data_IF_498391014027
#
_entry.id   IF_498391014027
#
_cell.length_a   1.000
_cell.length_b   1.000
_cell.length_c   1.000
_cell.angle_alpha   90.00
_cell.angle_beta   90.00
_cell.angle_gamma   90.00
#
_symmetry.space_group_name_H-M   'P 1'
#
loop_
_entity.id
_entity.type
_entity.pdbx_description
1 polymer ?
#
# COMPACT_ATOMS: atom_id res chain seq x y z
N UNK A 1 -31.18 -1.81 4.40
CA UNK A 1 -31.39 -0.34 4.50
C UNK A 1 -32.06 0.56 5.12
N UNK A 2 -33.18 1.33 4.62
CA UNK A 2 -34.40 1.97 5.49
C UNK A 2 -34.14 1.99 6.88
N UNK A 3 -34.32 0.30 7.35
CA UNK A 3 -34.54 -0.08 9.34
C UNK A 3 -33.00 0.21 9.40
N UNK A 4 -32.03 -0.27 8.90
CA UNK A 4 -30.54 -0.06 8.87
C UNK A 4 -30.40 1.61 9.73
N UNK A 5 -30.83 2.49 8.77
CA UNK A 5 -30.28 3.82 8.95
C UNK A 5 -31.30 4.43 9.65
N UNK A 6 -32.46 4.34 9.84
CA UNK A 6 -33.76 5.07 10.95
C UNK A 6 -33.34 4.35 12.64
N UNK A 7 -32.32 3.42 12.77
CA UNK A 7 -32.20 2.50 13.68
C UNK A 7 -33.64 1.59 14.42
N UNK A 8 -34.49 1.90 13.12
CA UNK A 8 -35.69 1.04 13.67
C UNK A 8 -35.40 -0.30 14.10
N UNK A 9 -34.40 -1.03 13.09
CA UNK A 9 -34.10 -2.43 13.26
C UNK A 9 -33.42 -2.77 14.20
N UNK A 10 -32.52 -2.23 14.94
CA UNK A 10 -31.37 -1.93 16.43
C UNK A 10 -32.78 -2.12 17.81
N UNK A 11 -33.95 -1.46 17.59
CA UNK A 11 -34.95 -0.95 18.58
C UNK A 11 -36.00 -2.38 18.25
N UNK A 12 -36.25 -2.84 16.90
CA UNK A 12 -37.26 -4.23 17.00
C UNK A 12 -36.91 -5.40 17.94
N UNK A 13 -37.65 -6.24 17.94
CA UNK A 13 -37.47 -7.23 18.99
C UNK A 13 -36.34 -8.30 17.79
N UNK A 14 -36.08 -9.60 18.87
CA UNK A 14 -34.86 -10.17 18.44
C UNK A 14 -35.31 -10.86 17.74
N UNK A 15 -36.03 -11.57 17.27
CA UNK A 15 -36.80 -12.63 16.34
C UNK A 15 -36.93 -11.73 14.75
N UNK A 16 -37.57 -10.54 14.82
CA UNK A 16 -37.38 -9.36 13.49
C UNK A 16 -35.95 -9.03 13.06
N UNK A 17 -34.94 -8.75 14.20
CA UNK A 17 -34.02 -8.77 13.81
C UNK A 17 -33.07 -10.38 12.91
N UNK A 18 -33.32 -11.22 13.87
CA UNK A 18 -32.95 -12.79 13.05
C UNK A 18 -33.41 -13.21 11.26
N UNK A 19 -34.90 -12.65 11.73
CA UNK A 19 -35.52 -12.59 10.24
C UNK A 19 -34.64 -11.67 9.42
N UNK A 20 -34.61 -10.21 9.35
CA UNK A 20 -33.50 -9.47 8.82
C UNK A 20 -32.27 -9.63 8.20
N UNK A 21 -31.98 -10.15 8.97
CA UNK A 21 -30.33 -10.41 8.58
C UNK A 21 -30.60 -11.94 7.75
N UNK A 22 -31.46 -12.68 8.16
CA UNK A 22 -31.07 -13.94 7.41
C UNK A 22 -31.79 -13.58 5.90
N UNK A 23 -32.67 -13.04 5.99
CA UNK A 23 -33.41 -12.52 4.28
C UNK A 23 -31.93 -12.10 3.75
N UNK A 24 -31.46 -10.98 4.66
CA UNK A 24 -30.54 -10.40 3.89
C UNK A 24 -29.80 -11.58 3.30
N UNK A 25 -28.67 -11.83 4.09
CA UNK A 25 -27.97 -12.98 3.58
C UNK A 25 -28.18 -14.01 2.91
N UNK A 26 -29.32 -14.02 2.68
CA UNK A 26 -29.79 -15.62 1.90
C UNK A 26 -29.84 -14.53 0.22
N UNK A 27 -30.45 -13.47 -0.05
CA UNK A 27 -30.74 -12.64 -0.68
C UNK A 27 -29.58 -12.22 -1.82
N UNK A 28 -28.74 -11.58 -0.53
CA UNK A 28 -26.86 -11.27 -1.70
C UNK A 28 -26.29 -12.59 -1.83
N UNK A 29 -26.96 -13.97 -1.62
CA UNK A 29 -26.22 -14.84 -2.91
C UNK A 29 -27.43 -14.99 -3.51
N UNK A 30 -28.12 -14.84 -3.95
CA UNK A 30 -28.98 -15.21 -5.39
C UNK A 30 -27.99 -14.78 -6.52
N UNK A 31 -27.16 -13.37 -6.32
CA UNK A 31 -26.12 -13.25 -7.53
C UNK A 31 -24.87 -12.82 -7.28
N UNK A 32 -24.13 -12.62 -7.96
CA UNK A 32 -22.64 -12.72 -7.49
C UNK A 32 -22.74 -10.97 -7.21
N UNK A 33 -22.89 -10.29 -8.06
CA UNK A 33 -22.99 -8.46 -7.61
C UNK A 33 -23.76 -8.01 -6.06
N UNK A 34 -24.80 -9.09 -5.93
CA UNK A 34 -25.53 -8.74 -4.72
C UNK A 34 -24.69 -8.53 -3.35
N UNK A 35 -23.71 -9.51 -3.43
CA UNK A 35 -22.58 -9.16 -1.78
C UNK A 35 -22.21 -7.61 -1.76
N UNK A 36 -21.58 -7.13 -2.68
CA UNK A 36 -21.14 -5.68 -2.87
C UNK A 36 -22.53 -4.46 -2.61
N UNK A 37 -23.71 -4.87 -2.79
CA UNK A 37 -24.74 -4.01 -2.70
C UNK A 37 -25.36 -3.96 -0.94
N UNK A 38 -25.29 -5.55 -0.46
CA UNK A 38 -25.43 -5.70 0.71
C UNK A 38 -24.67 -5.32 1.97
N UNK A 39 -22.97 -5.58 1.77
CA UNK A 39 -22.54 -5.69 2.55
C UNK A 39 -22.25 -4.15 3.52
N UNK A 40 -22.16 -2.94 2.77
CA UNK A 40 -23.06 -1.72 3.46
C UNK A 40 -23.77 -1.64 4.39
N UNK A 41 -25.07 -2.69 4.30
CA UNK A 41 -26.03 -2.70 5.16
C UNK A 41 -25.90 -3.32 6.24
N UNK A 42 -25.11 -4.25 6.14
CA UNK A 42 -24.63 -5.55 7.35
C UNK A 42 -23.52 -4.68 8.04
N UNK A 43 -22.58 -4.07 7.54
CA UNK A 43 -21.21 -3.36 7.94
C UNK A 43 -22.13 -2.12 8.87
N UNK A 44 -23.05 -1.65 8.50
CA UNK A 44 -24.12 -0.38 8.93
C UNK A 44 -24.34 -0.88 10.34
N UNK A 45 -25.77 -2.22 10.05
CA UNK A 45 -26.35 -2.48 11.10
C UNK A 45 -24.96 -3.02 12.59
N UNK A 46 -23.85 -4.03 12.01
CA UNK A 46 -22.92 -4.14 12.81
C UNK A 46 -21.75 -2.87 13.26
N UNK A 47 -22.67 -1.33 13.06
CA UNK A 47 -21.69 -0.76 13.80
C UNK A 47 -22.79 0.07 14.92
N UNK A 48 -24.02 -0.61 14.83
CA UNK A 48 -24.85 -0.17 15.45
C UNK A 48 -25.93 -0.77 16.50
N UNK A 49 -25.39 -2.20 16.38
CA UNK A 49 -25.86 -3.11 16.96
C UNK A 49 -25.55 -3.11 18.92
N UNK A 50 -25.90 -3.43 19.91
CA UNK A 50 -25.08 -3.86 21.17
C UNK A 50 -24.86 -5.17 21.16
N UNK A 51 -23.59 -5.49 22.06
CA UNK A 51 -23.09 -7.03 22.07
C UNK A 51 -23.90 -7.92 22.79
N UNK A 52 -24.92 -7.89 23.64
CA UNK A 52 -26.39 -8.41 23.93
C UNK A 52 -27.02 -9.11 22.91
N UNK A 53 -27.10 -7.87 22.12
CA UNK A 53 -27.83 -8.14 20.65
C UNK A 53 -26.94 -9.03 19.88
N UNK A 54 -26.03 -8.37 19.22
CA UNK A 54 -25.53 -9.23 18.98
C UNK A 54 -25.41 -10.71 18.78
N UNK A 55 -24.61 -10.83 19.95
CA UNK A 55 -24.74 -12.35 20.26
C UNK A 55 -25.99 -13.12 20.28
N UNK A 56 -27.30 -12.54 20.18
CA UNK A 56 -28.54 -13.37 20.83
C UNK A 56 -29.05 -13.34 19.43
N UNK A 57 -29.35 -12.65 18.34
CA UNK A 57 -30.01 -11.88 17.09
C UNK A 57 -29.23 -12.27 15.89
N UNK A 58 -27.55 -12.14 15.79
CA UNK A 58 -26.75 -11.53 14.63
C UNK A 58 -25.25 -12.87 14.50
N UNK A 59 -25.22 -12.73 15.28
CA UNK A 59 -23.83 -13.81 15.60
C UNK A 59 -24.51 -15.38 15.16
N UNK A 60 -25.16 -16.19 15.69
CA UNK A 60 -25.81 -17.18 15.03
C UNK A 60 -26.07 -17.76 14.05
N UNK A 61 -26.52 -16.68 13.21
CA UNK A 61 -26.63 -16.51 11.67
C UNK A 61 -25.33 -16.49 10.77
N UNK A 62 -24.70 -15.09 11.24
CA UNK A 62 -23.19 -15.05 10.70
C UNK A 62 -22.11 -16.02 10.75
N UNK A 63 -22.20 -16.71 12.06
CA UNK A 63 -21.46 -18.02 12.48
C UNK A 63 -21.72 -19.02 11.59
N UNK A 64 -22.95 -19.62 11.10
CA UNK A 64 -22.99 -20.29 10.01
C UNK A 64 -23.09 -19.90 8.47
N UNK A 65 -22.45 -18.70 8.02
CA UNK A 65 -21.95 -18.70 7.24
C UNK A 65 -20.48 -18.72 7.21
N UNK A 66 -19.96 -18.59 8.10
CA UNK A 66 -18.34 -18.59 8.06
C UNK A 66 -18.14 -19.75 7.90
N UNK A 67 -16.84 -19.83 6.46
CA UNK A 67 -16.32 -20.78 5.76
C UNK A 67 -14.70 -21.23 6.48
N UNK A 68 -14.21 -22.07 5.73
CA UNK A 68 -12.68 -21.93 5.75
C UNK A 68 -11.81 -20.77 5.12
N UNK A 69 -10.85 -20.11 6.01
CA UNK A 69 -9.89 -19.18 5.28
C UNK A 69 -10.06 -19.24 3.54
N UNK A 70 -9.46 -20.16 3.10
CA UNK A 70 -9.20 -20.44 1.76
C UNK A 70 -10.73 -19.70 0.67
N UNK A 71 -12.18 -20.47 1.56
CA UNK A 71 -13.21 -20.41 0.74
C UNK A 71 -13.80 -19.43 1.49
N UNK A 72 -13.17 -18.75 1.97
CA UNK A 72 -14.35 -17.23 2.80
C UNK A 72 -14.51 -16.16 1.66
N UNK A 73 -15.51 -15.51 1.80
CA UNK A 73 -15.83 -14.38 0.41
C UNK A 73 -15.62 -13.41 1.30
N UNK A 74 -15.37 -12.76 0.27
CA UNK A 74 -14.95 -11.12 0.48
C UNK A 74 -15.50 -10.07 1.70
N UNK A 75 -17.19 -10.51 1.33
CA UNK A 75 -17.97 -9.62 2.56
C UNK A 75 -17.97 -10.56 3.38
N UNK A 76 -17.42 -11.65 3.73
CA UNK A 76 -17.36 -12.76 5.26
C UNK A 76 -16.39 -11.77 5.88
N UNK A 77 -15.35 -12.19 5.35
CA UNK A 77 -14.16 -11.32 5.50
C UNK A 77 -14.28 -9.96 6.56
N UNK A 78 -14.95 -9.02 5.77
CA UNK A 78 -15.03 -7.60 5.88
C UNK A 78 -15.77 -7.75 7.43
N UNK A 79 -17.08 -8.60 7.08
CA UNK A 79 -18.07 -8.96 8.36
C UNK A 79 -16.95 -9.26 9.74
N UNK A 80 -16.27 -10.49 9.32
CA UNK A 80 -15.35 -10.64 10.68
C UNK A 80 -14.34 -9.42 10.78
N UNK A 81 -13.74 -9.14 10.03
CA UNK A 81 -12.91 -7.91 10.57
C UNK A 81 -13.65 -6.45 11.36
N UNK A 82 -14.92 -6.42 11.25
CA UNK A 82 -15.93 -5.22 11.60
C UNK A 82 -16.60 -6.48 13.33
N UNK A 83 -16.61 -8.02 13.58
CA UNK A 83 -17.32 -8.13 14.28
C UNK A 83 -15.90 -8.60 15.12
N UNK A 84 -14.23 -8.96 14.89
CA UNK A 84 -13.77 -8.90 16.01
C UNK A 84 -13.24 -8.08 16.33
N UNK A 85 -13.29 -6.65 15.30
CA UNK A 85 -12.87 -5.38 16.65
C UNK A 85 -13.98 -5.02 17.18
N UNK A 86 -15.32 -4.75 17.19
CA UNK A 86 -16.78 -4.57 18.19
C UNK A 86 -17.17 -5.34 19.05
N UNK A 87 -16.99 -6.77 18.80
CA UNK A 87 -17.32 -7.88 19.37
C UNK A 87 -16.48 -9.15 19.99
N UNK A 88 -15.11 -9.11 20.44
CA UNK A 88 -13.75 -9.62 20.85
C UNK A 88 -14.31 -11.12 21.85
N UNK A 89 -15.19 -10.07 23.10
CA UNK A 89 -15.80 -11.71 23.40
C UNK A 89 -16.81 -12.71 23.07
N UNK A 90 -17.64 -12.34 22.03
CA UNK A 90 -18.61 -13.38 21.04
C UNK A 90 -17.16 -13.78 19.44
N UNK A 91 -16.78 -12.87 19.44
CA UNK A 91 -15.76 -13.73 18.39
C UNK A 91 -14.36 -14.34 18.64
N UNK A 92 -14.78 -15.22 19.71
CA UNK A 92 -13.74 -15.97 20.21
C UNK A 92 -12.15 -16.23 19.45
N UNK A 93 -10.84 -16.28 19.99
CA UNK A 93 -9.93 -16.63 19.36
C UNK A 93 -10.06 -18.57 19.46
N UNK A 94 -11.03 -18.93 20.23
CA UNK A 94 -11.19 -20.40 19.80
C UNK A 94 -12.28 -20.64 18.58
N UNK A 95 -12.99 -19.33 18.32
CA UNK A 95 -14.05 -19.92 17.11
C UNK A 95 -12.66 -19.60 16.12
N UNK A 96 -12.06 -18.90 16.04
CA UNK A 96 -11.33 -18.41 14.72
C UNK A 96 -10.36 -19.22 14.74
N UNK A 97 -9.78 -20.00 15.75
CA UNK A 97 -8.46 -20.90 15.89
C UNK A 97 -9.68 -22.52 15.14
N UNK A 98 -10.97 -22.43 15.18
CA UNK A 98 -11.78 -23.83 14.52
C UNK A 98 -12.33 -23.17 13.32
N UNK A 99 -11.97 -22.49 13.03
CA UNK A 99 -12.55 -22.07 11.73
C UNK A 99 -11.48 -21.07 10.70
N UNK A 100 -10.67 -20.54 11.10
CA UNK A 100 -9.39 -19.94 9.99
C UNK A 100 -8.15 -20.27 10.38
N UNK A 101 -8.16 -21.31 11.49
CA UNK A 101 -7.14 -21.99 12.01
C UNK A 101 -5.93 -20.76 12.01
N UNK A 102 -6.47 -20.15 13.19
CA UNK A 102 -5.87 -18.40 13.25
C UNK A 102 -6.40 -18.20 14.45
N UNK A 103 -5.95 -17.38 15.58
CA UNK A 103 -6.28 -16.27 16.52
C UNK A 103 -7.06 -15.53 15.76
N UNK A 104 -6.36 -14.80 14.80
CA UNK A 104 -7.07 -12.90 14.25
C UNK A 104 -7.65 -13.69 13.11
N UNK A 105 -8.69 -12.60 12.67
CA UNK A 105 -9.14 -12.70 11.23
C UNK A 105 -8.53 -12.08 9.82
N UNK A 106 -7.01 -11.62 10.26
CA UNK A 106 -5.90 -10.99 9.43
C UNK A 106 -4.80 -12.25 10.10
N UNK A 107 -4.11 -12.79 9.55
CA UNK A 107 -3.13 -13.87 10.00
C UNK A 107 -2.63 -14.80 8.63
N UNK A 108 -1.37 -14.57 8.71
CA UNK A 108 -0.41 -15.50 7.77
C UNK A 108 -1.00 -16.54 7.08
N UNK A 109 -1.81 -17.11 7.82
CA UNK A 109 -2.59 -17.99 7.05
C UNK A 109 -3.93 -17.87 6.92
N UNK A 110 -4.73 -16.81 6.90
CA UNK A 110 -5.52 -16.17 6.00
C UNK A 110 -5.83 -15.34 4.79
N UNK A 111 -4.38 -14.33 5.36
CA UNK A 111 -3.91 -13.55 4.13
C UNK A 111 -4.00 -14.82 2.46
N UNK A 112 -3.57 -15.51 2.32
CA UNK A 112 -3.83 -15.89 1.08
C UNK A 112 -5.32 -16.40 0.76
N UNK A 113 -5.88 -16.43 1.17
CA UNK A 113 -7.44 -16.89 1.29
C UNK A 113 -8.28 -15.45 0.76
N UNK A 114 -7.90 -14.21 1.29
CA UNK A 114 -8.09 -12.96 1.34
C UNK A 114 -7.88 -12.49 0.17
N UNK A 115 -6.43 -12.22 -0.07
CA UNK A 115 -5.86 -12.47 -1.79
C UNK A 115 -6.97 -13.05 -2.88
N UNK A 116 -6.97 -14.58 -2.41
CA UNK A 116 -7.90 -14.64 -3.66
C UNK A 116 -9.48 -14.58 -3.84
N UNK A 117 -10.04 -13.94 -2.86
CA UNK A 117 -11.08 -13.47 -2.59
C UNK A 117 -11.62 -11.76 -3.29
N UNK A 118 -10.37 -11.50 -2.47
CA UNK A 118 -9.90 -9.85 -3.93
C UNK A 118 -10.01 -9.90 -5.16
N UNK A 119 -9.11 -11.03 -5.55
CA UNK A 119 -8.99 -11.61 -7.23
C UNK A 119 -10.19 -11.98 -7.75
N UNK A 120 -10.99 -12.72 -7.53
CA UNK A 120 -12.26 -12.48 -7.48
C UNK A 120 -13.84 -11.55 -8.09
N UNK A 121 -12.77 -10.27 -7.95
CA UNK A 121 -13.67 -9.05 -8.51
C UNK A 121 -13.13 -8.35 -9.48
N UNK A 122 -13.50 -7.68 -10.30
CA UNK A 122 -13.46 -6.83 -11.63
C UNK A 122 -12.65 -5.48 -10.94
N UNK A 123 -11.53 -5.37 -11.13
CA UNK A 123 -10.59 -3.78 -11.16
C UNK A 123 -11.43 -2.89 -10.47
N UNK A 124 -12.45 -2.68 -11.63
CA UNK A 124 -13.04 -1.72 -11.22
C UNK A 124 -14.35 -1.08 -10.13
N UNK A 125 -14.53 -2.71 -9.74
CA UNK A 125 -14.91 -2.78 -8.44
C UNK A 125 -14.38 -2.49 -7.26
N UNK A 126 -13.13 -3.17 -7.21
CA UNK A 126 -11.87 -2.99 -6.26
C UNK A 126 -11.43 -1.49 -5.94
N UNK A 127 -11.44 -0.92 -6.85
CA UNK A 127 -11.07 0.55 -6.38
C UNK A 127 -12.21 1.57 -5.95
N UNK A 128 -13.42 1.03 -6.60
CA UNK A 128 -14.44 2.26 -5.87
C UNK A 128 -15.54 1.91 -4.96
N UNK A 129 -15.51 0.40 -4.56
CA UNK A 129 -16.69 -0.10 -3.70
C UNK A 129 -15.55 -0.42 -2.05
N UNK A 130 -16.49 0.32 -1.33
CA UNK A 130 -16.00 1.10 0.28
C UNK A 130 -15.93 -0.38 1.10
N UNK A 131 -16.44 -1.59 0.92
CA UNK A 131 -15.58 -3.04 1.32
C UNK A 131 -13.92 -2.53 1.11
N UNK A 132 -13.81 -2.75 0.08
CA UNK A 132 -12.03 -2.83 -0.46
C UNK A 132 -11.51 -2.18 1.00
N UNK A 133 -11.90 -0.54 0.56
CA UNK A 133 -11.27 0.67 1.45
C UNK A 133 -11.01 0.09 3.04
N UNK A 134 -12.26 0.11 3.30
CA UNK A 134 -12.35 -0.57 4.90
C UNK A 134 -11.22 -1.75 4.83
N UNK A 135 -11.72 -3.05 4.27
CA UNK A 135 -10.64 -4.15 4.91
C UNK A 135 -9.21 -3.70 4.74
N UNK A 136 -8.80 -2.74 4.24
CA UNK A 136 -7.40 -1.99 3.48
C UNK A 136 -7.20 -1.47 4.51
N UNK A 137 -7.72 -0.56 5.17
CA UNK A 137 -7.54 -0.43 6.72
C UNK A 137 -7.43 -0.97 8.33
N UNK A 138 -7.93 -2.07 8.11
CA UNK A 138 -7.96 -3.07 8.65
C UNK A 138 -6.81 -3.56 8.53
N UNK A 139 -6.11 -3.66 7.31
CA UNK A 139 -4.80 -4.83 7.21
C UNK A 139 -3.76 -3.41 7.01
N UNK A 140 -3.63 -2.22 7.42
CA UNK A 140 -3.29 -1.55 7.04
C UNK A 140 -2.63 -1.13 8.96
N UNK A 141 -3.90 -1.33 9.81
CA UNK A 141 -3.35 -1.23 10.84
C UNK A 141 -3.27 -2.55 11.57
N UNK A 142 -3.05 -3.46 11.26
CA UNK A 142 -2.72 -5.05 11.29
C UNK A 142 -1.05 -5.07 11.54
N UNK A 143 -0.35 -5.82 12.29
CA UNK A 143 1.00 -5.64 12.96
C UNK A 143 1.68 -5.46 11.56
N UNK A 144 2.85 -5.16 11.23
CA UNK A 144 3.68 -4.57 10.21
C UNK A 144 3.94 -6.42 9.58
N UNK A 145 3.73 -7.40 10.11
CA UNK A 145 4.30 -8.57 9.47
C UNK A 145 2.78 -9.67 8.28
N UNK A 146 1.85 -9.20 9.07
CA UNK A 146 0.71 -9.14 8.43
C UNK A 146 0.39 -8.50 7.23
N UNK A 147 0.95 -6.79 7.12
CA UNK A 147 0.78 -6.07 5.74
C UNK A 147 2.03 -6.45 4.83
N UNK A 148 2.76 -6.88 5.45
CA UNK A 148 4.41 -7.64 4.40
C UNK A 148 3.49 -8.90 3.88
N UNK A 149 3.21 -10.02 4.81
CA UNK A 149 2.69 -11.35 4.17
C UNK A 149 1.79 -10.91 2.87
N UNK A 150 0.87 -10.12 3.49
CA UNK A 150 -0.44 -9.57 2.30
C UNK A 150 0.76 -8.76 0.95
N UNK A 151 1.26 -8.42 1.10
CA UNK A 151 1.97 -7.50 0.20
C UNK A 151 3.38 -8.81 -0.60
N UNK A 152 3.79 -9.25 0.05
CA UNK A 152 4.05 -10.91 -0.37
C UNK A 152 3.32 -11.81 -1.25
N UNK A 153 2.37 -11.86 -1.04
CA UNK A 153 1.36 -13.10 -1.78
C UNK A 153 1.08 -12.17 -2.73
N UNK A 154 0.75 -10.31 -2.96
CA UNK A 154 0.99 -10.23 -4.28
C UNK A 154 1.51 -10.15 -5.16
N UNK A 155 2.75 -10.13 -4.45
CA UNK A 155 4.38 -10.31 -5.30
C UNK A 155 4.82 -11.92 -6.03
N UNK A 156 4.09 -13.14 -5.09
CA UNK A 156 3.62 -14.15 -5.52
C UNK A 156 2.42 -14.50 -6.38
N UNK A 157 1.59 -13.93 -6.66
CA UNK A 157 0.59 -14.30 -7.11
C UNK A 157 0.41 -13.67 -8.47
N UNK A 158 0.20 -11.92 -8.68
CA UNK A 158 -0.10 -11.22 -9.34
C UNK A 158 1.62 -10.13 -9.96
N UNK A 159 2.83 -10.56 -9.21
CA UNK A 159 3.87 -10.09 -10.07
C UNK A 159 5.25 -11.29 -9.99
N UNK A 160 4.47 -12.11 -10.40
CA UNK A 160 5.41 -13.39 -10.56
C UNK A 160 6.02 -13.50 -12.10
N UNK A 161 5.38 -13.28 -12.74
CA UNK A 161 5.57 -13.09 -14.32
C UNK A 161 5.50 -11.92 -14.93
N UNK A 162 6.95 -11.13 -15.35
CA UNK A 162 7.30 -9.82 -15.18
C UNK A 162 8.16 -10.10 -16.71
N UNK A 163 7.40 -10.69 -18.15
CA UNK A 163 7.56 -10.80 -19.38
C UNK A 163 6.73 -9.63 -20.00
N UNK A 164 5.31 -10.16 -19.53
CA UNK A 164 4.40 -9.25 -20.28
C UNK A 164 3.06 -8.82 -19.37
N UNK A 165 2.77 -7.39 -19.39
CA UNK A 165 1.55 -6.51 -18.68
C UNK A 165 0.60 -7.37 -19.23
N UNK A 166 -0.20 -7.34 -17.94
CA UNK A 166 -1.43 -8.23 -17.70
C UNK A 166 -2.56 -7.85 -17.07
N UNK A 167 -3.51 -8.21 -16.76
CA UNK A 167 -4.79 -7.28 -15.47
C UNK A 167 -3.97 -7.55 -13.60
N UNK A 168 -3.48 -8.82 -14.28
CA UNK A 168 -2.72 -9.37 -12.48
C UNK A 168 -1.82 -7.91 -12.00
N UNK A 169 -1.05 -7.42 -13.55
CA UNK A 169 0.04 -6.24 -12.62
C UNK A 169 -0.83 -4.90 -12.43
N UNK A 170 -1.54 -4.68 -13.27
CA UNK A 170 -3.05 -3.74 -13.08
C UNK A 170 -3.48 -3.48 -12.22
N UNK A 171 -3.70 -4.89 -11.33
CA UNK A 171 -4.26 -5.18 -10.12
C UNK A 171 -3.56 -4.67 -8.95
N UNK A 172 -2.37 -5.45 -8.99
CA UNK A 172 -1.18 -5.67 -8.11
C UNK A 172 -0.45 -3.67 -7.97
N UNK A 173 -1.01 -2.49 -9.01
CA UNK A 173 -0.74 -1.10 -8.87
C UNK A 173 -2.15 -0.44 -8.44
N UNK A 174 -3.00 -0.96 -9.08
CA UNK A 174 -4.27 -0.80 -7.81
C UNK A 174 -4.25 -1.28 -5.94
N UNK A 175 -3.87 -2.19 -5.78
CA UNK A 175 -3.66 -2.65 -4.30
C UNK A 175 -3.03 -2.16 -3.83
N UNK A 176 -1.83 -1.74 -4.48
CA UNK A 176 -0.92 -0.96 -3.89
C UNK A 176 -1.24 0.75 -3.74
N UNK A 177 -1.73 0.97 -4.29
CA UNK A 177 -2.73 2.25 -4.47
C UNK A 177 -3.65 2.51 -3.32
N UNK A 178 -4.25 1.18 -2.89
CA UNK A 178 -5.53 1.38 -2.08
C UNK A 178 -4.41 1.47 -0.89
N UNK A 179 -3.75 0.77 -0.66
CA UNK A 179 -2.78 1.01 0.78
C UNK A 179 -2.16 1.87 0.74
N UNK A 180 -1.80 2.48 -0.19
CA UNK A 180 -0.66 3.65 -0.03
C UNK A 180 -1.72 4.92 0.58
N UNK A 181 -3.21 5.18 -0.08
CA UNK A 181 -4.32 6.06 0.02
C UNK A 181 -4.58 6.10 1.40
N UNK A 182 -4.39 4.78 2.19
CA UNK A 182 -4.93 4.58 3.77
C UNK A 182 -3.89 4.28 4.79
N UNK A 183 -2.52 4.55 4.34
CA UNK A 183 -1.47 4.59 4.85
C UNK A 183 -1.46 5.68 6.02
N UNK A 184 -1.64 5.34 7.42
CA UNK A 184 -1.16 6.60 8.37
C UNK A 184 0.03 6.40 8.80
N UNK A 185 1.04 5.28 8.82
CA UNK A 185 2.17 5.79 8.86
C UNK A 185 3.06 5.21 7.32
N UNK A 186 3.50 6.87 6.87
CA UNK A 186 4.10 6.66 5.79
C UNK A 186 5.26 5.71 5.63
N UNK A 187 6.45 5.92 6.78
CA UNK A 187 7.13 4.77 6.43
C UNK A 187 7.39 3.40 6.33
N UNK A 188 5.68 2.91 6.57
CA UNK A 188 5.46 1.75 6.04
C UNK A 188 5.58 1.51 4.38
N UNK A 189 5.61 2.29 3.76
CA UNK A 189 5.57 2.47 2.55
C UNK A 189 6.82 1.78 2.19
N UNK A 190 7.92 1.80 2.48
CA UNK A 190 9.61 1.47 2.71
C UNK A 190 9.57 0.23 2.61
N UNK A 191 8.78 -0.49 3.22
CA UNK A 191 8.50 -1.90 2.78
C UNK A 191 7.91 -2.07 1.62
N UNK A 192 6.82 -1.68 1.38
CA UNK A 192 6.23 -2.22 0.10
C UNK A 192 6.94 -1.83 -1.48
N UNK A 193 7.73 -0.93 -1.29
CA UNK A 193 8.30 -0.46 -2.14
C UNK A 193 9.40 -1.93 -2.45
N UNK A 194 8.95 -2.84 -2.92
CA UNK A 194 9.47 -4.02 -3.02
C UNK A 194 10.65 -4.30 -4.71
N UNK A 195 11.54 -5.00 -4.97
CA UNK A 195 11.95 -4.84 -6.06
C UNK A 195 11.23 -5.24 -7.42
N UNK A 196 10.55 -6.03 -7.46
CA UNK A 196 9.19 -6.65 -8.12
C UNK A 196 8.38 -5.39 -8.51
N UNK A 197 7.94 -4.69 -7.33
CA UNK A 197 7.06 -3.57 -7.89
C UNK A 197 8.22 -2.74 -8.67
N UNK A 198 9.09 -2.18 -7.92
CA UNK A 198 10.05 -1.38 -8.83
C UNK A 198 10.40 -1.59 -10.41
N UNK A 199 10.40 -2.78 -10.68
CA UNK A 199 10.76 -3.40 -12.00
C UNK A 199 9.76 -3.25 -12.75
N UNK A 200 8.84 -3.17 -12.07
CA UNK A 200 7.03 -3.02 -12.47
C UNK A 200 7.18 -1.51 -12.78
N UNK A 201 7.21 -0.70 -12.40
CA UNK A 201 7.11 0.67 -12.46
C UNK A 201 7.72 1.14 -13.57
N UNK A 202 9.25 0.47 -13.43
CA UNK A 202 10.43 0.63 -14.53
C UNK A 202 10.29 0.42 -16.10
N UNK A 203 10.03 -0.82 -15.77
CA UNK A 203 10.41 -1.71 -17.18
C UNK A 203 9.59 -1.36 -18.65
N UNK A 204 9.98 -0.90 -19.72
CA UNK A 204 9.78 -1.23 -20.64
C UNK A 204 9.09 -2.55 -21.02
N UNK A 205 7.98 -3.01 -20.42
CA UNK A 205 7.42 -4.26 -20.53
C UNK A 205 6.63 -4.35 -21.94
N UNK A 206 7.18 -5.52 -22.58
CA UNK A 206 6.24 -5.43 -23.76
C UNK A 206 4.73 -5.26 -23.35
N UNK A 207 3.95 -3.94 -23.19
CA UNK A 207 2.89 -3.50 -22.95
C UNK A 207 1.90 -3.24 -24.44
N UNK A 208 0.85 -4.60 -24.79
CA UNK A 208 0.04 -4.87 -25.76
C UNK A 208 -0.91 -3.75 -25.75
N UNK A 209 -1.24 -3.07 -27.67
CA UNK A 209 -1.58 -1.88 -27.58
C UNK A 209 -2.83 -1.65 -26.51
N UNK A 210 -3.74 -2.60 -26.15
CA UNK A 210 -5.20 -2.68 -25.47
C UNK A 210 -4.76 -2.15 -24.03
N UNK A 211 -3.46 -2.53 -23.33
CA UNK A 211 -2.93 -2.19 -22.07
C UNK A 211 -2.50 -1.13 -21.99
N UNK A 212 -1.97 -0.51 -23.29
CA UNK A 212 -0.73 0.50 -22.81
C UNK A 212 -1.29 1.60 -22.27
N UNK A 213 -2.27 1.92 -22.09
CA UNK A 213 -2.89 3.50 -21.95
C UNK A 213 -3.59 3.19 -20.41
N UNK A 214 -4.15 2.24 -20.17
CA UNK A 214 -4.51 2.11 -18.69
C UNK A 214 -3.32 1.52 -18.12
N UNK A 215 -2.33 1.23 -18.57
CA UNK A 215 -0.99 0.42 -17.68
C UNK A 215 0.01 1.75 -16.92
N UNK A 216 -0.25 2.52 -18.33
CA UNK A 216 0.65 3.38 -18.06
C UNK A 216 0.50 4.84 -16.82
N UNK A 217 -1.27 4.78 -16.84
CA UNK A 217 -2.00 5.51 -16.45
C UNK A 217 -1.95 5.16 -14.61
N UNK A 218 -2.00 3.86 -14.37
CA UNK A 218 -1.69 3.41 -13.47
C UNK A 218 -0.82 3.17 -12.77
N UNK A 219 0.39 2.94 -13.47
CA UNK A 219 2.12 3.43 -13.26
C UNK A 219 2.18 5.20 -12.45
N UNK A 220 2.05 5.87 -13.77
CA UNK A 220 1.80 7.20 -12.76
C UNK A 220 0.96 7.74 -12.02
N UNK A 221 0.03 7.28 -11.53
CA UNK A 221 -0.99 7.31 -10.19
C UNK A 221 0.04 6.96 -9.25
N UNK A 222 0.32 6.12 -9.12
CA UNK A 222 1.10 5.11 -8.38
C UNK A 222 1.66 6.20 -7.97
N UNK A 223 2.92 6.90 -8.59
CA UNK A 223 4.09 7.67 -8.40
C UNK A 223 3.53 9.08 -7.53
N UNK A 224 2.20 9.04 -8.39
CA UNK A 224 1.99 10.69 -7.86
C UNK A 224 1.03 10.60 -6.61
N UNK A 225 0.39 9.15 -6.18
CA UNK A 225 0.46 8.74 -4.59
C UNK A 225 1.31 8.53 -3.69
N UNK A 226 1.91 7.87 -4.43
CA UNK A 226 3.63 7.76 -3.74
C UNK A 226 3.79 9.13 -2.92
N UNK A 227 3.99 9.77 -3.98
CA UNK A 227 4.44 11.78 -4.12
C UNK A 227 3.84 12.10 -2.73
N UNK A 228 2.34 12.23 -3.30
CA UNK A 228 1.46 12.46 -2.16
C UNK A 228 1.48 12.25 -0.93
N UNK A 229 2.06 10.46 -0.76
CA UNK A 229 2.22 10.02 1.04
C UNK A 229 2.97 10.79 1.43
N UNK A 230 4.23 10.84 0.61
CA UNK A 230 5.65 11.37 1.08
C UNK A 230 5.34 13.11 1.79
N UNK A 231 4.82 13.99 0.65
CA UNK A 231 4.40 15.27 1.01
C UNK A 231 3.40 15.38 2.44
N UNK A 232 2.41 14.48 2.69
CA UNK A 232 1.81 14.48 3.73
C UNK A 232 2.25 13.87 4.97
N UNK A 233 3.37 12.86 4.80
CA UNK A 233 4.10 12.79 6.41
C UNK A 233 5.24 13.83 7.03
N UNK A 234 5.37 14.70 6.17
CA UNK A 234 6.50 15.44 6.49
C UNK A 234 8.06 15.05 7.12
N UNK A 235 8.07 13.34 6.36
CA UNK A 235 9.15 13.20 7.15
C UNK A 235 10.33 13.31 6.02
N UNK A 236 11.19 13.73 6.37
CA UNK A 236 12.74 13.52 5.55
C UNK A 236 13.55 12.54 5.43
N UNK A 237 13.18 11.69 6.59
CA UNK A 237 13.36 10.28 6.79
C UNK A 237 12.85 9.36 5.78
N UNK A 238 11.46 9.43 5.44
CA UNK A 238 10.70 8.26 4.36
C UNK A 238 11.09 8.66 3.72
N UNK A 239 11.24 10.11 3.37
CA UNK A 239 11.38 10.60 2.04
C UNK A 239 12.81 10.04 1.41
N UNK A 240 13.59 10.28 1.88
CA UNK A 240 15.17 9.89 1.48
C UNK A 240 14.96 8.58 1.69
N UNK A 241 14.39 7.73 2.22
CA UNK A 241 14.33 6.23 1.99
C UNK A 241 13.26 5.36 0.15
N UNK A 242 12.25 6.43 0.25
CA UNK A 242 11.76 6.24 -1.00
C UNK A 242 12.83 6.37 -2.10
N UNK A 243 13.50 7.70 -1.93
CA UNK A 243 14.36 8.12 -3.08
C UNK A 243 15.82 7.05 -3.10
N UNK A 244 15.45 6.77 -2.28
CA UNK A 244 17.03 5.30 -1.90
C UNK A 244 16.59 4.30 -2.92
N UNK A 245 15.15 3.26 -2.42
CA UNK A 245 14.18 2.80 -2.79
C UNK A 245 14.34 2.66 -4.75
N UNK A 246 13.97 3.76 -5.21
CA UNK A 246 13.83 4.31 -6.53
C UNK A 246 14.70 4.13 -7.39
N UNK A 247 16.11 4.55 -6.69
CA UNK A 247 17.40 5.00 -7.65
C UNK A 247 18.34 3.67 -7.67
N UNK A 248 17.73 2.78 -6.60
CA UNK A 248 19.12 2.08 -5.93
C UNK A 248 18.54 0.28 -5.46
N UNK A 249 17.24 0.49 -5.38
CA UNK A 249 16.67 -1.06 -5.39
C UNK A 249 16.26 -1.43 -6.43
N UNK A 250 15.75 -0.68 -7.65
CA UNK A 250 15.18 -0.78 -8.75
C UNK A 250 16.14 -1.58 -9.29
N UNK A 251 17.70 -1.93 -9.19
CA UNK A 251 18.32 -2.19 -10.27
C UNK A 251 18.84 -1.16 -11.41
N UNK A 252 18.64 0.05 -11.26
CA UNK A 252 18.32 0.80 -12.31
C UNK A 252 18.04 2.46 -12.10
N UNK A 253 19.30 2.94 -12.13
CA UNK A 253 19.72 4.56 -11.65
C UNK A 253 18.62 5.44 -12.23
N UNK A 254 18.63 5.41 -13.65
CA UNK A 254 17.69 5.90 -14.87
C UNK A 254 15.91 5.56 -14.56
N UNK A 255 15.38 5.55 -12.91
CA UNK A 255 14.40 5.60 -12.71
C UNK A 255 13.26 6.36 -13.60
N UNK A 256 13.55 7.88 -13.58
CA UNK A 256 12.81 9.05 -14.26
C UNK A 256 13.25 8.78 -15.30
N UNK A 257 14.07 8.39 -16.13
CA UNK A 257 14.08 8.20 -17.76
C UNK A 257 13.30 6.95 -18.25
N UNK A 258 12.73 6.43 -17.56
CA UNK A 258 12.40 4.49 -17.33
C UNK A 258 11.00 4.97 -17.74
N UNK A 259 10.65 5.46 -16.42
CA UNK A 259 9.09 5.55 -15.74
C UNK A 259 8.49 6.98 -16.64
N UNK A 260 9.04 7.89 -17.03
CA UNK A 260 8.80 9.33 -17.59
C UNK A 260 7.91 9.94 -16.76
N UNK A 261 8.02 9.65 -15.33
CA UNK A 261 7.76 10.62 -13.96
C UNK A 261 8.92 11.30 -13.30
N UNK A 262 9.00 12.49 -13.29
CA UNK A 262 9.50 13.00 -12.37
C UNK A 262 10.23 12.98 -10.77
N UNK A 263 9.33 11.65 -10.10
CA UNK A 263 9.14 11.92 -9.28
C UNK A 263 10.26 11.52 -8.15
N UNK A 264 11.36 11.43 -8.84
CA UNK A 264 12.77 11.65 -7.30
C UNK A 264 13.01 13.27 -7.59
N UNK A 265 13.14 13.98 -8.37
CA UNK A 265 13.13 15.59 -8.61
C UNK A 265 11.87 16.10 -7.64
N UNK A 266 10.96 15.48 -7.83
CA UNK A 266 9.76 16.24 -6.91
C UNK A 266 10.43 15.49 -5.14
N UNK A 267 10.29 14.33 -5.11
CA UNK A 267 10.60 13.97 -4.12
C UNK A 267 11.72 14.99 -3.23
N UNK A 268 13.14 15.07 -3.86
CA UNK A 268 14.38 15.65 -3.51
C UNK A 268 13.98 17.16 -2.81
N UNK A 269 12.88 17.83 -3.63
CA UNK A 269 12.76 19.22 -3.36
C UNK A 269 11.59 19.29 -1.46
N UNK A 270 11.95 18.08 -0.89
CA UNK A 270 10.89 17.82 0.43
C UNK A 270 11.41 17.38 1.66
N UNK A 271 13.17 17.22 1.16
CA UNK A 271 14.12 16.79 1.86
C UNK A 271 15.08 18.20 2.72
N UNK A 272 14.67 17.85 3.89
CA UNK A 272 15.39 18.68 4.84
C UNK A 272 17.63 18.62 4.54
N UNK A 273 18.15 19.89 4.71
CA UNK A 273 19.32 19.41 4.68
C UNK A 273 20.04 18.89 5.11
N UNK A 274 19.37 17.92 6.18
CA UNK A 274 20.28 16.72 6.45
C UNK A 274 20.06 15.36 5.73
N UNK A 275 19.00 15.45 5.20
CA UNK A 275 18.16 14.63 4.07
C UNK A 275 19.02 14.57 3.19
N UNK A 276 19.13 16.13 2.59
CA UNK A 276 19.86 16.63 1.35
C UNK A 276 21.24 16.20 1.75
N UNK A 277 22.05 16.61 2.85
CA UNK A 277 23.10 15.74 2.98
C UNK A 277 23.89 14.06 2.57
N UNK A 278 22.98 13.94 3.50
CA UNK A 278 22.39 12.20 3.31
C UNK A 278 22.34 11.48 1.51
N UNK A 279 21.46 12.15 0.98
CA UNK A 279 21.39 12.00 -0.50
C UNK A 279 22.90 12.22 -1.38
N UNK A 280 23.31 13.76 -0.90
CA UNK A 280 24.72 13.48 -2.06
C UNK A 280 25.62 12.83 -1.52
N UNK A 281 25.71 12.46 0.36
CA UNK A 281 26.91 11.57 0.02
C UNK A 281 26.90 9.88 -0.78
N UNK A 282 25.57 9.55 -0.78
CA UNK A 282 25.04 8.50 -1.37
C UNK A 282 25.34 8.41 -2.87
N UNK A 283 24.86 9.94 -3.68
CA UNK A 283 24.93 9.94 -4.66
C UNK A 283 26.53 10.49 -5.24
N UNK A 284 27.50 11.04 -4.68
CA UNK A 284 28.75 10.80 -4.64
C UNK A 284 29.86 9.57 -4.52
N UNK A 285 28.85 8.72 -3.86
CA UNK A 285 30.04 7.77 -3.76
C UNK A 285 29.49 6.86 -5.06
N UNK A 286 28.42 6.88 -5.44
CA UNK A 286 28.07 6.15 -6.77
C UNK A 286 28.92 6.56 -7.89
N UNK A 287 29.45 8.67 -8.14
CA UNK A 287 30.17 8.95 -9.10
C UNK A 287 31.73 8.77 -8.82
N UNK A 288 32.03 8.41 -7.52
CA UNK A 288 33.65 7.97 -7.17
C UNK A 288 34.21 6.55 -7.61
N UNK A 289 32.59 5.88 -7.64
CA UNK A 289 32.35 4.50 -7.71
C UNK A 289 32.99 3.72 -6.51
N UNK A 290 32.95 4.31 -5.24
CA UNK A 290 32.93 3.84 -3.89
C UNK A 290 31.86 3.36 -3.48
N UNK A 291 30.91 3.27 -3.96
CA UNK A 291 29.81 1.85 -3.82
C UNK A 291 29.47 1.14 -5.11
N UNK A 292 28.59 0.29 -5.29
CA UNK A 292 27.81 -1.14 -6.36
C UNK A 292 26.69 -0.88 -6.37
N UNK A 293 26.25 -0.97 -7.81
CA UNK A 293 25.03 -1.12 -8.03
C UNK A 293 24.26 -2.83 -7.70
N UNK A 294 23.18 -3.05 -7.18
CA UNK A 294 22.38 -3.79 -7.60
C UNK A 294 22.03 -4.50 -8.70
N UNK A 295 21.90 -5.79 -8.78
CA UNK A 295 21.96 -6.68 -10.32
C UNK A 295 21.38 -7.79 -10.13
N UNK A 296 19.97 -7.64 -10.83
CA UNK A 296 18.76 -9.15 -10.42
C UNK A 296 19.14 -9.90 -11.89
N UNK A 297 19.96 -10.20 -11.68
CA UNK A 297 20.42 -11.42 -12.80
C UNK A 297 20.58 -12.58 -11.88
N UNK A 298 19.92 -13.38 -12.03
CA UNK A 298 19.35 -14.76 -11.47
C UNK A 298 18.05 -14.19 -10.25
N UNK A 299 18.73 -15.69 -9.19
CA UNK A 299 17.77 -15.68 -8.38
C UNK A 299 18.15 -15.00 -7.28
N UNK A 300 19.28 -14.33 -7.12
CA UNK A 300 19.86 -13.10 -6.20
C UNK A 300 20.48 -12.50 -6.53
N UNK A 301 20.12 -11.33 -5.96
CA UNK A 301 20.67 -9.72 -6.45
C UNK A 301 22.11 -10.09 -6.34
N UNK A 302 23.03 -9.26 -7.20
CA UNK A 302 24.58 -9.21 -7.19
C UNK A 302 24.87 -7.80 -7.57
N UNK A 303 26.09 -7.63 -6.77
CA UNK A 303 26.72 -6.36 -6.38
C UNK A 303 27.51 -6.09 -8.42
N UNK A 304 26.89 -5.14 -9.29
CA UNK A 304 28.23 -4.69 -10.61
C UNK A 304 28.87 -3.33 -10.22
N UNK A 305 29.42 -3.11 -10.38
CA UNK A 305 30.23 -1.95 -10.86
C UNK A 305 29.07 -0.45 -11.69
N UNK A 306 28.96 0.51 -11.62
CA UNK A 306 28.17 1.66 -12.33
C UNK A 306 29.23 1.65 -13.28
N UNK A 307 28.27 1.82 -14.22
CA UNK A 307 28.41 2.17 -15.76
C UNK A 307 28.67 3.73 -15.86
N UNK A 308 29.90 3.96 -16.52
CA UNK A 308 29.91 5.24 -16.72
C UNK A 308 28.58 6.44 -17.29
N UNK A 309 27.51 5.59 -17.71
CA UNK A 309 26.69 6.56 -18.12
C UNK A 309 25.59 6.51 -17.03
N UNK A 310 25.89 5.66 -15.62
CA UNK A 310 24.60 5.49 -14.74
C UNK A 310 25.25 6.87 -13.94
N UNK A 311 26.53 6.90 -13.97
CA UNK A 311 27.48 7.64 -13.21
C UNK A 311 26.86 9.29 -13.67
N UNK A 312 27.24 9.34 -15.27
CA UNK A 312 26.97 10.40 -15.58
C UNK A 312 25.18 10.85 -15.00
N UNK A 313 24.16 10.03 -15.80
CA UNK A 313 23.06 10.37 -14.99
C UNK A 313 22.76 10.97 -13.48
N UNK A 314 24.10 10.18 -12.13
CA UNK A 314 24.42 10.71 -10.86
C UNK A 314 24.95 11.93 -10.66
N UNK A 315 25.45 12.98 -11.97
CA UNK A 315 26.39 14.00 -11.90
C UNK A 315 25.31 14.56 -12.06
N UNK A 316 23.81 14.13 -13.14
CA UNK A 316 23.13 14.93 -12.52
C UNK A 316 21.79 15.54 -12.05
N UNK A 317 21.74 14.14 -11.86
CA UNK A 317 20.69 14.32 -10.37
C UNK A 317 21.76 15.18 -9.21
N UNK A 318 22.66 14.38 -9.25
CA UNK A 318 23.61 15.42 -8.11
C UNK A 318 23.81 17.18 -7.90
N UNK A 319 24.18 17.51 -9.38
CA UNK A 319 23.99 18.98 -9.57
C UNK A 319 22.95 19.80 -9.34
N UNK A 320 21.57 18.82 -9.60
CA UNK A 320 20.24 19.49 -9.33
C UNK A 320 19.93 19.02 -7.91
N UNK A 321 20.17 18.29 -7.09
CA UNK A 321 20.14 18.41 -5.52
C UNK A 321 20.83 19.70 -5.11
N UNK A 322 22.43 20.40 -5.38
CA UNK A 322 22.78 21.23 -5.34
C UNK A 322 21.96 22.56 -5.57
N UNK A 323 21.55 22.27 -6.35
CA UNK A 323 20.03 24.12 -6.78
C UNK A 323 19.64 24.15 -6.09
N UNK A 324 18.87 22.96 -4.49
CA UNK A 324 18.03 23.38 -4.25
C UNK A 324 18.06 24.11 -3.35
N UNK A 325 17.33 25.03 -2.54
CA UNK A 325 17.20 26.63 -2.06
C UNK A 325 18.16 26.31 -0.96
N UNK A 326 17.53 24.75 -0.45
CA UNK A 326 18.01 24.45 1.47
C UNK A 326 19.60 24.43 1.47
N UNK A 327 20.43 24.43 0.05
CA UNK A 327 21.99 24.72 0.27
C UNK A 327 22.43 25.88 0.05
N UNK A 328 21.72 27.06 -0.77
CA UNK A 328 21.89 28.33 -0.69
C UNK A 328 21.65 28.94 0.73
N UNK A 329 21.24 28.70 1.63
CA UNK A 329 21.30 29.17 2.73
C UNK A 329 22.02 29.00 3.64
N UNK A 330 22.97 27.97 3.50
CA UNK A 330 24.10 27.69 3.65
C UNK A 330 26.07 28.21 3.45
N UNK A 331 26.12 28.81 2.33
CA UNK A 331 26.69 28.93 1.68
C UNK A 331 26.63 30.55 1.55
N UNK A 332 25.32 30.98 2.20
CA UNK A 332 25.45 32.58 2.47
C UNK A 332 25.80 32.71 4.18
N UNK A 333 25.40 31.68 4.87
CA UNK A 333 25.65 31.58 6.34
C UNK A 333 27.34 31.34 6.85
N UNK A 334 28.17 30.53 5.67
CA UNK A 334 29.61 30.56 6.01
C UNK A 334 30.54 31.63 5.41
N UNK A 335 29.91 32.06 4.41
CA UNK A 335 30.53 33.42 3.98
C UNK A 335 30.01 34.69 4.59
N UNK A 336 28.91 34.82 5.70
CA UNK A 336 28.66 36.04 6.73
C UNK A 336 29.57 35.59 8.19
N UNK A 337 30.04 34.40 7.82
CA UNK A 337 30.93 34.44 9.66
C UNK A 337 32.17 35.02 9.60
N UNK A 338 32.85 35.64 8.39
CA UNK A 338 33.84 36.11 8.80
C UNK A 338 33.98 37.95 8.49
N UNK A 339 33.76 38.76 9.59
CA UNK A 339 34.01 39.64 9.76
C UNK A 339 34.85 40.09 10.60
N UNK A 340 36.05 39.64 10.78
CA UNK A 340 37.50 40.11 11.14
C UNK A 340 38.74 39.92 10.72
N UNK A 341 39.03 40.38 9.32
CA UNK A 341 40.35 41.13 8.87
C UNK A 341 40.19 42.81 8.59
N UNK A 342 39.95 43.75 9.30
CA UNK A 342 39.67 44.97 8.98
C UNK A 342 40.85 45.41 10.58
N UNK A 343 42.27 45.73 10.87
CA UNK A 343 42.62 46.05 11.88
C UNK A 343 44.62 45.20 12.12
N UNK A 344 45.27 46.07 10.61
CA UNK A 344 46.70 46.22 10.79
C UNK A 344 47.31 46.45 9.80
N UNK A 345 47.83 47.69 9.15
CA UNK A 345 48.58 48.17 9.15
C UNK A 345 49.02 49.50 8.57
N UNK A 346 49.67 51.10 9.43
CA UNK A 346 49.27 52.51 9.35
C UNK A 346 48.11 52.71 9.81
#
# INVERSE_FOLDING_TARGET
GTLVRSGTLTTAEVDDQVTAVSQLLQDVKKKSYLPLAGDPFLIDYLKQVKEFTFKKAVWPILQKEVRPGPEQTLMMYHMLLVCEERFPSVVSTKFLKQTLNSSQVLSATTIPGLLLAVKGYRLKIIVNHSAFADIFKFLIKAPEDILQSFWQQVEIQLLADVTEVSNKHIMALELFNLLVLHLENASQVVGLLTPKLLSLLMKKLKVPARFNAIFSQSCRETLQNLYKLCTNAKSSKTVLSVIKKLLFKSGNIFFEQSSGVKVIQQLMGQLTDKGVMKLAVVLRDVITGSSSALEYKGPEPSNRQWHNKEKLYTVHLFCRLLTLSSIHVKQESELVQDPLSVGMYR
#
